data_IF_443773118487
#
_entry.id   IF_443773118487
#
_cell.length_a   1.000
_cell.length_b   1.000
_cell.length_c   1.000
_cell.angle_alpha   90.00
_cell.angle_beta   90.00
_cell.angle_gamma   90.00
#
_symmetry.space_group_name_H-M   'P 1'
#
loop_
_entity.id
_entity.type
_entity.pdbx_description
1 polymer ?
#
# COMPACT_ATOMS: atom_id res chain seq x y z
N UNK A 1 5.02 -22.86 38.50
CA UNK A 1 6.12 -21.62 38.36
C UNK A 1 5.96 -21.40 36.60
N UNK A 2 5.20 -20.60 36.57
CA UNK A 2 4.90 -19.87 35.46
C UNK A 2 6.72 -19.15 34.94
N UNK A 3 6.95 -20.04 33.58
CA UNK A 3 8.46 -19.82 33.13
C UNK A 3 8.66 -17.80 32.84
N UNK A 4 9.04 -17.20 32.64
CA UNK A 4 9.76 -15.85 33.15
C UNK A 4 10.06 -15.51 31.25
N UNK A 5 10.35 -16.51 30.83
CA UNK A 5 10.45 -16.23 29.31
C UNK A 5 9.06 -15.92 28.61
N UNK A 6 8.12 -16.65 28.90
CA UNK A 6 6.59 -16.76 28.22
C UNK A 6 6.07 -15.48 28.54
N UNK A 7 6.14 -14.63 29.27
CA UNK A 7 6.13 -13.34 29.79
C UNK A 7 6.47 -11.95 29.12
N UNK A 8 7.62 -12.38 28.25
CA UNK A 8 8.42 -11.33 27.11
C UNK A 8 7.78 -10.97 25.97
N UNK A 9 6.64 -12.57 25.70
CA UNK A 9 7.24 -12.83 24.04
C UNK A 9 5.68 -11.72 23.92
N UNK A 10 4.97 -11.76 25.08
CA UNK A 10 3.41 -10.91 24.74
C UNK A 10 3.70 -9.43 25.55
N UNK A 11 4.38 -8.97 25.31
CA UNK A 11 4.62 -7.16 25.64
C UNK A 11 3.74 -6.43 25.20
N UNK A 12 3.50 -6.60 24.13
CA UNK A 12 2.70 -5.26 23.77
C UNK A 12 1.58 -5.86 23.34
N UNK A 13 0.22 -4.74 23.09
CA UNK A 13 -0.76 -5.05 22.40
C UNK A 13 -0.66 -5.05 20.54
N UNK A 14 -1.26 -5.56 20.13
CA UNK A 14 -1.34 -5.01 18.26
C UNK A 14 -2.67 -5.23 18.41
N UNK A 15 -3.37 -4.08 17.52
CA UNK A 15 -4.57 -4.15 16.89
C UNK A 15 -4.76 -4.10 15.46
N UNK A 16 -5.99 -4.67 14.96
CA UNK A 16 -6.42 -4.89 13.76
C UNK A 16 -7.12 -4.45 13.12
N UNK A 17 -7.28 -4.07 11.80
CA UNK A 17 -8.86 -2.80 11.71
C UNK A 17 -9.93 -3.63 11.94
N UNK A 18 -10.57 -4.91 12.69
CA UNK A 18 -11.74 -5.34 13.29
C UNK A 18 -12.00 -4.97 14.10
N UNK A 19 -10.74 -4.34 15.52
CA UNK A 19 -10.55 -3.87 16.73
C UNK A 19 -10.65 -2.36 16.85
N UNK A 20 -10.42 -1.79 15.28
CA UNK A 20 -10.81 -0.08 15.55
C UNK A 20 -11.62 0.49 14.36
N UNK A 21 -12.30 1.34 14.73
CA UNK A 21 -12.94 1.94 13.97
C UNK A 21 -12.32 3.55 13.95
N UNK A 22 -12.72 4.34 12.46
CA UNK A 22 -12.98 5.90 12.04
C UNK A 22 -13.41 6.64 13.04
N UNK A 23 -13.35 7.29 13.94
CA UNK A 23 -14.28 8.00 14.94
C UNK A 23 -14.66 9.55 13.73
N UNK A 24 -15.74 9.46 13.25
CA UNK A 24 -16.43 10.30 12.05
C UNK A 24 -15.91 11.53 13.17
N UNK A 25 -15.75 12.76 11.93
CA UNK A 25 -15.47 14.04 12.13
C UNK A 25 -16.15 14.89 11.26
N UNK A 26 -16.72 16.45 11.94
CA UNK A 26 -17.04 17.46 11.21
C UNK A 26 -16.16 17.41 9.97
N UNK A 27 -16.57 17.95 8.64
CA UNK A 27 -16.02 18.11 7.63
C UNK A 27 -16.88 19.09 6.66
N UNK A 28 -16.53 20.32 6.25
CA UNK A 28 -17.19 21.21 5.41
C UNK A 28 -16.67 20.89 3.82
N UNK A 29 -15.60 20.05 3.73
CA UNK A 29 -15.38 19.71 2.19
C UNK A 29 -16.38 18.69 1.76
N UNK A 30 -17.07 19.29 0.34
CA UNK A 30 -17.92 18.23 -0.46
C UNK A 30 -17.01 17.46 -0.90
N UNK A 31 -17.90 15.94 -1.00
CA UNK A 31 -17.18 14.78 -1.71
C UNK A 31 -16.11 15.07 -3.30
N UNK A 32 -16.68 16.19 -3.94
CA UNK A 32 -16.31 16.83 -5.55
C UNK A 32 -15.22 17.21 -5.12
N UNK A 33 -15.01 18.15 -3.80
CA UNK A 33 -13.69 18.80 -3.62
C UNK A 33 -12.62 18.49 -2.91
N UNK A 34 -12.67 17.03 -2.70
CA UNK A 34 -11.80 15.89 -1.65
C UNK A 34 -10.31 16.24 -2.71
N UNK A 35 -9.44 17.01 -1.60
CA UNK A 35 -7.67 16.16 -2.12
C UNK A 35 -7.69 14.71 -1.72
N UNK A 36 -6.85 14.20 -2.63
CA UNK A 36 -6.60 12.88 -2.48
C UNK A 36 -5.53 12.44 -2.33
N UNK A 37 -4.43 13.43 -2.42
CA UNK A 37 -2.79 13.49 -2.53
C UNK A 37 -2.82 13.12 -1.36
N UNK A 38 -1.55 12.27 -1.81
CA UNK A 38 -0.67 11.56 0.16
C UNK A 38 0.55 11.52 -0.32
N UNK A 39 1.54 11.53 0.90
CA UNK A 39 2.50 11.27 1.08
C UNK A 39 3.22 9.93 1.06
N UNK A 40 3.43 9.29 0.72
CA UNK A 40 3.92 8.00 1.03
C UNK A 40 4.57 7.68 1.39
N UNK A 41 5.89 8.52 0.83
CA UNK A 41 7.28 8.36 1.65
C UNK A 41 8.23 9.51 1.06
N UNK A 42 9.50 9.80 1.99
CA UNK A 42 10.10 11.06 2.00
C UNK A 42 9.86 11.76 0.30
N UNK A 43 10.02 10.88 -0.56
CA UNK A 43 10.20 11.25 -1.97
C UNK A 43 9.08 10.77 -2.93
N UNK A 44 8.09 9.60 -2.64
CA UNK A 44 6.88 9.27 -3.29
C UNK A 44 5.47 10.18 -2.86
N UNK A 45 4.90 10.74 -3.45
CA UNK A 45 3.70 11.23 -3.78
C UNK A 45 2.52 10.46 -4.22
N UNK A 46 1.60 10.05 -4.16
CA UNK A 46 0.55 9.59 -4.54
C UNK A 46 -0.85 10.81 -4.62
N UNK A 47 -1.19 10.47 -6.28
CA UNK A 47 -2.55 11.22 -6.73
C UNK A 47 -3.51 10.43 -6.02
N UNK A 48 -3.96 9.29 -5.92
CA UNK A 48 -4.54 9.05 -5.25
C UNK A 48 -3.75 8.06 -4.15
N UNK A 49 -4.64 7.44 -2.47
CA UNK A 49 -4.14 6.78 -1.71
C UNK A 49 -4.54 5.35 -2.03
N UNK A 50 -4.43 4.65 -3.33
CA UNK A 50 -4.06 3.41 -3.44
C UNK A 50 -2.57 2.54 -3.79
N UNK A 51 -2.87 1.57 -2.82
CA UNK A 51 -1.85 0.99 -3.11
C UNK A 51 -2.01 -0.79 -2.86
N UNK A 52 -1.64 -1.35 -4.32
CA UNK A 52 -1.37 -3.18 -4.18
C UNK A 52 -0.95 -3.37 -3.43
N UNK A 53 -0.85 -4.84 -3.10
CA UNK A 53 -0.10 -5.40 -2.62
C UNK A 53 0.70 -6.16 -2.93
N UNK A 54 2.00 -6.52 -2.24
CA UNK A 54 2.86 -7.25 -2.94
C UNK A 54 2.55 -9.12 -2.62
N UNK A 55 1.91 -9.45 -4.08
CA UNK A 55 1.30 -10.58 -3.84
C UNK A 55 1.03 -11.31 -5.23
N UNK A 56 1.98 -12.48 -4.99
CA UNK A 56 1.97 -13.05 -6.26
C UNK A 56 0.81 -13.23 -7.81
N UNK A 57 -0.09 -13.17 -6.80
CA UNK A 57 -1.87 -13.40 -7.38
C UNK A 57 -2.10 -12.01 -7.66
N UNK A 58 -2.02 -10.91 -7.26
CA UNK A 58 -2.32 -9.69 -7.02
C UNK A 58 -1.81 -8.86 -7.77
N UNK A 59 -0.03 -8.51 -7.44
CA UNK A 59 0.17 -7.60 -8.51
C UNK A 59 1.45 -7.69 -9.30
N UNK A 60 1.61 -7.92 -10.33
CA UNK A 60 2.41 -8.16 -11.18
C UNK A 60 2.59 -6.76 -12.45
N UNK A 61 3.58 -6.50 -13.26
CA UNK A 61 3.48 -5.34 -13.85
C UNK A 61 2.81 -4.85 -14.48
N UNK A 62 1.46 -5.66 -14.90
CA UNK A 62 0.74 -4.59 -15.68
C UNK A 62 -0.18 -4.22 -14.69
N UNK A 63 -0.36 -4.93 -13.34
CA UNK A 63 -1.57 -4.46 -12.27
C UNK A 63 -0.63 -2.77 -11.44
N UNK A 64 0.39 -3.19 -11.82
CA UNK A 64 1.15 -1.85 -10.94
C UNK A 64 1.39 -0.91 -12.13
N UNK A 65 1.21 -1.16 -13.53
CA UNK A 65 1.14 -0.07 -14.57
C UNK A 65 -0.14 0.82 -14.35
N UNK A 66 -0.98 -0.25 -14.18
CA UNK A 66 -2.78 0.44 -14.29
C UNK A 66 -2.74 1.27 -12.98
N UNK A 67 -2.74 0.79 -11.52
CA UNK A 67 -2.65 1.94 -10.67
C UNK A 67 -1.56 2.53 -10.85
N UNK A 68 -0.25 2.71 -11.24
CA UNK A 68 0.09 3.75 -11.36
C UNK A 68 -0.39 5.05 -12.34
N UNK A 69 -1.26 4.54 -13.37
CA UNK A 69 -1.69 5.50 -14.43
C UNK A 69 -3.17 6.29 -13.70
N UNK A 70 -3.56 5.53 -12.50
CA UNK A 70 -4.62 6.35 -11.94
C UNK A 70 -4.28 7.15 -11.06
N UNK A 71 -3.06 7.17 -10.57
CA UNK A 71 -2.20 8.12 -9.73
C UNK A 71 -1.77 7.24 -8.27
N UNK A 72 -1.99 6.06 -8.48
CA UNK A 72 -1.61 5.56 -7.38
C UNK A 72 -0.15 3.93 -7.42
N UNK A 73 0.27 3.11 -6.62
CA UNK A 73 1.12 2.31 -6.68
C UNK A 73 0.94 1.04 -6.50
N UNK A 74 1.79 0.59 -7.67
CA UNK A 74 1.77 -0.91 -7.46
C UNK A 74 3.19 -1.44 -6.92
N UNK A 75 2.69 -2.67 -5.67
CA UNK A 75 4.22 -2.75 -5.29
C UNK A 75 4.22 -4.78 -5.61
N UNK A 76 5.31 -4.57 -6.41
CA UNK A 76 5.63 -6.12 -6.85
C UNK A 76 6.31 -7.14 -5.91
N UNK A 77 6.15 -7.93 -5.97
CA UNK A 77 6.66 -9.25 -5.06
C UNK A 77 8.02 -9.92 -5.90
N UNK A 78 8.54 -10.41 -5.24
CA UNK A 78 9.91 -10.78 -5.68
C UNK A 78 9.51 -12.53 -6.50
N UNK A 79 8.24 -12.95 -5.87
CA UNK A 79 8.33 -14.35 -6.62
C UNK A 79 7.61 -14.28 -8.09
N UNK A 80 8.70 -13.89 -8.65
CA UNK A 80 9.01 -14.12 -10.21
C UNK A 80 10.62 -13.94 -11.05
N UNK A 81 10.66 -14.31 -12.39
CA UNK A 81 11.91 -14.11 -12.59
C UNK A 81 12.33 -12.85 -13.35
N UNK A 82 13.65 -11.87 -13.43
CA UNK A 82 13.84 -11.04 -13.77
C UNK A 82 13.38 -10.38 -14.79
N UNK A 83 12.76 -11.83 -15.90
CA UNK A 83 12.74 -11.14 -17.03
C UNK A 83 10.83 -10.30 -17.04
N UNK A 84 10.28 -11.07 -15.85
CA UNK A 84 8.61 -10.90 -15.83
C UNK A 84 8.65 -9.38 -14.96
N UNK A 85 9.47 -9.42 -14.31
CA UNK A 85 9.76 -8.36 -13.17
C UNK A 85 9.94 -6.65 -14.18
N UNK A 86 10.01 -7.12 -15.07
CA UNK A 86 10.08 -5.79 -16.04
C UNK A 86 9.43 -5.82 -17.31
N UNK A 87 8.55 -4.67 -16.51
CA UNK A 87 7.60 -4.28 -17.90
C UNK A 87 8.60 -4.05 -19.61
N UNK A 88 8.17 -4.02 -20.91
CA UNK A 88 8.69 -3.54 -22.10
C UNK A 88 9.15 -2.50 -21.76
N UNK A 89 10.23 -1.69 -22.17
CA UNK A 89 10.94 -0.81 -22.11
C UNK A 89 10.17 0.66 -22.51
N UNK A 90 8.93 0.67 -23.40
CA UNK A 90 7.96 1.89 -23.66
C UNK A 90 6.78 1.91 -22.45
N UNK A 91 6.77 1.02 -21.66
CA UNK A 91 5.94 1.72 -20.42
C UNK A 91 6.66 2.19 -19.23
N UNK A 92 8.13 2.32 -18.98
CA UNK A 92 8.92 2.18 -18.18
C UNK A 92 8.41 3.83 -17.76
N UNK A 93 8.11 4.70 -18.44
CA UNK A 93 7.92 5.85 -18.08
C UNK A 93 7.13 6.64 -16.99
N UNK A 94 5.93 5.43 -17.26
CA UNK A 94 4.29 5.36 -16.04
C UNK A 94 4.86 4.86 -14.68
N UNK A 95 5.87 4.34 -14.46
CA UNK A 95 6.21 3.76 -13.50
C UNK A 95 7.01 4.09 -12.15
N UNK A 96 6.63 5.48 -11.39
CA UNK A 96 7.42 6.02 -10.71
C UNK A 96 6.64 6.29 -9.21
#
# INVERSE_FOLDING_TARGET
MVNTDERQKFTRQGLTFDDVLLIPAESDVLPADIDLHTQLTRRIRLNIPLMSAAMDTVTEYRMAIAIAREGGIGIIHKNMSTCSAWAPMEDRKSVV
#
